data_IF_401331487632
#
_entry.id   IF_401331487632
#
_cell.length_a   1.000
_cell.length_b   1.000
_cell.length_c   1.000
_cell.angle_alpha   90.00
_cell.angle_beta   90.00
_cell.angle_gamma   90.00
#
_symmetry.space_group_name_H-M   'P 1'
#
loop_
_entity.id
_entity.type
_entity.pdbx_description
1 polymer ?
2 water ?
#
# COMPACT_ATOMS: atom_id res chain seq x y z
N UNK A 1 -4.74 21.41 14.46
CA UNK A 1 -4.85 22.89 14.40
C UNK A 1 -4.26 23.48 13.13
N UNK A 2 -3.98 22.59 12.17
CA UNK A 2 -3.47 22.89 10.84
C UNK A 2 -3.93 21.79 9.88
N UNK A 3 -3.60 21.94 8.58
CA UNK A 3 -4.05 21.03 7.51
C UNK A 3 -2.84 20.37 6.88
N UNK A 4 -2.86 19.04 6.81
CA UNK A 4 -1.72 18.23 6.42
C UNK A 4 -2.27 17.05 5.62
N UNK A 5 -1.42 16.33 4.89
CA UNK A 5 -1.82 14.99 4.39
C UNK A 5 -2.08 14.07 5.58
N UNK A 6 -2.72 12.93 5.35
CA UNK A 6 -2.98 12.00 6.46
C UNK A 6 -1.68 11.45 6.99
N UNK A 7 -1.75 10.90 8.21
CA UNK A 7 -0.68 10.08 8.74
C UNK A 7 -0.71 8.77 7.97
N UNK A 8 0.26 7.90 8.14
CA UNK A 8 0.33 6.70 7.25
C UNK A 8 -0.70 5.64 7.63
N UNK A 9 -1.13 4.86 6.64
CA UNK A 9 -1.93 3.67 6.96
C UNK A 9 -1.22 2.78 7.96
N UNK A 10 -2.00 2.00 8.69
CA UNK A 10 -1.50 1.17 9.78
C UNK A 10 -1.75 -0.31 9.52
N UNK A 11 -0.96 -1.12 10.21
CA UNK A 11 -1.16 -2.57 10.29
C UNK A 11 -1.27 -3.25 8.93
N UNK A 12 -0.36 -2.90 8.01
CA UNK A 12 -0.35 -3.53 6.71
C UNK A 12 0.07 -4.99 6.85
N UNK A 13 -0.67 -5.88 6.21
CA UNK A 13 -0.26 -7.27 6.23
C UNK A 13 -0.71 -7.96 4.94
N UNK A 14 -0.06 -9.07 4.66
CA UNK A 14 -0.39 -9.90 3.51
C UNK A 14 -1.42 -10.93 3.92
N UNK A 15 -2.51 -11.01 3.16
CA UNK A 15 -3.58 -11.93 3.49
C UNK A 15 -3.54 -13.18 2.65
N UNK A 16 -2.97 -13.10 1.45
CA UNK A 16 -2.88 -14.24 0.57
C UNK A 16 -1.91 -13.90 -0.56
N UNK A 17 -1.33 -14.95 -1.14
CA UNK A 17 -0.39 -14.77 -2.22
C UNK A 17 -0.47 -15.96 -3.16
N UNK A 18 -0.06 -15.73 -4.41
CA UNK A 18 0.02 -16.75 -5.42
C UNK A 18 1.09 -16.39 -6.43
N UNK A 19 1.25 -17.26 -7.43
CA UNK A 19 2.20 -16.95 -8.48
C UNK A 19 1.88 -15.64 -9.18
N UNK A 20 0.63 -15.20 -9.10
CA UNK A 20 0.19 -14.05 -9.89
C UNK A 20 -0.54 -12.98 -9.09
N UNK A 21 -0.57 -13.08 -7.76
CA UNK A 21 -1.23 -12.02 -7.01
C UNK A 21 -0.67 -11.98 -5.60
N UNK A 22 -0.76 -10.81 -4.99
CA UNK A 22 -0.44 -10.64 -3.58
C UNK A 22 -1.58 -9.84 -2.99
N UNK A 23 -2.33 -10.42 -2.07
CA UNK A 23 -3.46 -9.74 -1.45
C UNK A 23 -3.06 -9.14 -0.11
N UNK A 24 -3.41 -7.89 0.10
CA UNK A 24 -3.01 -7.19 1.31
C UNK A 24 -4.22 -6.51 1.94
N UNK A 25 -4.05 -6.15 3.21
CA UNK A 25 -5.04 -5.37 3.94
C UNK A 25 -4.33 -4.45 4.91
N UNK A 26 -5.04 -3.42 5.34
CA UNK A 26 -4.46 -2.45 6.24
C UNK A 26 -5.58 -1.78 7.03
N UNK A 27 -5.17 -0.88 7.93
CA UNK A 27 -6.11 -0.12 8.74
C UNK A 27 -5.94 1.36 8.46
N UNK A 28 -7.00 2.16 8.68
CA UNK A 28 -6.93 3.57 8.35
C UNK A 28 -5.85 4.27 9.14
N UNK A 29 -5.37 5.39 8.61
CA UNK A 29 -4.46 6.25 9.35
C UNK A 29 -5.06 6.67 10.66
N UNK A 30 -4.18 6.93 11.62
CA UNK A 30 -4.62 7.41 12.92
C UNK A 30 -5.24 8.80 12.78
N UNK A 31 -4.68 9.63 11.89
CA UNK A 31 -5.14 10.99 11.66
C UNK A 31 -5.33 11.25 10.17
N UNK A 32 -6.39 11.97 9.80
CA UNK A 32 -6.48 12.40 8.40
C UNK A 32 -5.86 13.76 8.12
N UNK A 33 -5.28 14.41 9.13
CA UNK A 33 -4.53 15.63 8.90
C UNK A 33 -5.36 16.87 8.68
N UNK A 34 -6.68 16.76 8.72
CA UNK A 34 -7.56 17.93 8.56
C UNK A 34 -8.49 17.89 7.37
N UNK A 35 -8.44 16.87 6.52
CA UNK A 35 -9.38 16.70 5.42
C UNK A 35 -9.55 15.21 5.19
N UNK A 36 -10.73 14.75 4.81
CA UNK A 36 -10.95 13.30 4.74
C UNK A 36 -10.02 12.55 3.80
N UNK A 37 -9.73 11.30 4.17
CA UNK A 37 -8.98 10.40 3.30
C UNK A 37 -9.89 10.02 2.15
N UNK A 38 -9.38 10.19 0.93
CA UNK A 38 -10.18 9.96 -0.27
C UNK A 38 -9.67 8.77 -1.06
N UNK A 39 -8.59 8.15 -0.64
CA UNK A 39 -8.06 7.04 -1.41
C UNK A 39 -6.76 6.53 -0.82
N UNK A 40 -6.42 5.30 -1.23
CA UNK A 40 -5.15 4.69 -0.92
C UNK A 40 -4.43 4.29 -2.20
N UNK A 41 -3.10 4.24 -2.09
CA UNK A 41 -2.23 3.77 -3.16
C UNK A 41 -1.33 2.68 -2.61
N UNK A 42 -1.08 1.65 -3.40
CA UNK A 42 -0.19 0.56 -3.05
C UNK A 42 1.06 0.60 -3.92
N UNK A 43 2.22 0.42 -3.29
CA UNK A 43 3.49 0.28 -3.95
C UNK A 43 4.11 -1.06 -3.54
N UNK A 44 4.83 -1.64 -4.48
CA UNK A 44 5.53 -2.90 -4.43
C UNK A 44 7.00 -2.72 -4.79
N UNK A 45 7.88 -3.46 -4.12
CA UNK A 45 9.34 -3.37 -4.33
C UNK A 45 9.96 -4.76 -4.19
N UNK A 46 10.71 -5.24 -5.19
CA UNK A 46 11.44 -6.50 -4.99
C UNK A 46 12.48 -6.32 -3.91
N UNK A 47 12.56 -7.32 -3.04
CA UNK A 47 13.38 -7.18 -1.85
C UNK A 47 14.83 -6.95 -2.27
N UNK A 48 15.53 -6.13 -1.50
CA UNK A 48 16.92 -5.83 -1.78
C UNK A 48 17.14 -4.77 -2.83
N UNK A 49 16.10 -4.15 -3.35
CA UNK A 49 16.15 -3.06 -4.31
C UNK A 49 15.42 -1.87 -3.70
N UNK A 50 15.42 -0.75 -4.41
CA UNK A 50 14.64 0.42 -4.01
C UNK A 50 13.68 0.79 -5.14
N UNK A 51 13.29 -0.21 -5.93
CA UNK A 51 12.49 0.01 -7.14
C UNK A 51 11.00 -0.07 -6.79
N UNK A 52 10.55 0.89 -5.99
CA UNK A 52 9.14 0.95 -5.62
C UNK A 52 8.29 1.34 -6.80
N UNK A 53 7.21 0.61 -7.03
CA UNK A 53 6.36 0.86 -8.19
C UNK A 53 4.90 0.83 -7.74
N UNK A 54 4.14 1.84 -8.17
CA UNK A 54 2.71 1.91 -7.85
C UNK A 54 1.97 0.84 -8.62
N UNK A 55 1.16 0.03 -7.93
CA UNK A 55 0.51 -1.12 -8.56
C UNK A 55 -1.00 -0.97 -8.69
N UNK A 56 -1.59 0.12 -8.21
CA UNK A 56 -2.98 0.45 -8.52
C UNK A 56 -3.07 1.59 -9.53
N UNK A 57 -4.08 1.47 -10.40
CA UNK A 57 -4.41 2.49 -11.39
C UNK A 57 -5.21 3.62 -10.74
N UNK A 58 -6.31 3.29 -10.14
CA UNK A 58 -7.20 4.25 -9.52
C UNK A 58 -7.04 4.23 -8.02
N UNK A 59 -7.36 5.34 -7.35
CA UNK A 59 -7.35 5.33 -5.89
C UNK A 59 -8.19 4.18 -5.34
N UNK A 60 -7.65 3.52 -4.32
CA UNK A 60 -8.32 2.40 -3.67
C UNK A 60 -9.22 2.96 -2.58
N UNK A 61 -10.52 2.66 -2.66
CA UNK A 61 -11.54 3.16 -1.74
C UNK A 61 -11.99 2.04 -0.80
N UNK A 62 -11.01 1.28 -0.33
CA UNK A 62 -11.21 0.11 0.51
C UNK A 62 -9.97 -0.02 1.37
N UNK A 63 -9.98 -0.99 2.28
CA UNK A 63 -8.85 -1.26 3.15
C UNK A 63 -8.18 -2.57 2.81
N UNK A 64 -8.26 -2.95 1.55
CA UNK A 64 -7.66 -4.19 1.07
C UNK A 64 -7.40 -3.97 -0.40
N UNK A 65 -6.55 -4.82 -0.98
CA UNK A 65 -6.25 -4.73 -2.41
C UNK A 65 -5.60 -6.02 -2.86
N UNK A 66 -6.00 -6.50 -4.03
CA UNK A 66 -5.35 -7.65 -4.67
C UNK A 66 -4.35 -7.12 -5.69
N UNK A 67 -3.06 -7.19 -5.35
CA UNK A 67 -2.02 -6.74 -6.26
C UNK A 67 -1.85 -7.77 -7.36
N UNK A 68 -1.89 -7.34 -8.60
CA UNK A 68 -1.63 -8.21 -9.74
C UNK A 68 -0.67 -7.61 -10.74
N UNK A 69 -0.69 -6.29 -10.92
CA UNK A 69 0.09 -5.66 -11.97
C UNK A 69 1.57 -5.72 -11.62
N UNK A 70 2.34 -6.37 -12.46
CA UNK A 70 3.77 -6.41 -12.28
C UNK A 70 4.27 -7.49 -11.36
N UNK A 71 3.40 -8.33 -10.83
CA UNK A 71 3.81 -9.47 -10.01
C UNK A 71 4.52 -10.49 -10.89
N UNK A 72 5.72 -10.88 -10.48
CA UNK A 72 6.54 -11.86 -11.19
C UNK A 72 6.60 -13.11 -10.34
N UNK A 73 6.19 -14.27 -10.86
CA UNK A 73 6.24 -15.50 -10.08
C UNK A 73 7.63 -15.72 -9.53
N UNK A 74 7.68 -16.19 -8.29
CA UNK A 74 8.88 -16.60 -7.58
C UNK A 74 9.74 -15.41 -7.20
N UNK A 75 9.35 -14.18 -7.54
CA UNK A 75 10.04 -13.02 -7.00
C UNK A 75 9.52 -12.73 -5.60
N UNK A 76 10.36 -12.05 -4.81
CA UNK A 76 10.10 -11.77 -3.41
C UNK A 76 10.00 -10.25 -3.24
N UNK A 77 8.95 -9.82 -2.56
CA UNK A 77 8.54 -8.43 -2.52
C UNK A 77 8.29 -7.96 -1.10
N UNK A 78 8.31 -6.62 -0.93
CA UNK A 78 7.66 -5.97 0.20
C UNK A 78 6.69 -4.95 -0.40
N UNK A 79 5.68 -4.58 0.38
CA UNK A 79 4.68 -3.63 -0.08
C UNK A 79 4.54 -2.54 0.96
N UNK A 80 3.94 -1.44 0.52
CA UNK A 80 3.62 -0.32 1.42
C UNK A 80 2.41 0.39 0.85
N UNK A 81 1.70 1.13 1.72
CA UNK A 81 0.46 1.79 1.33
C UNK A 81 0.53 3.26 1.73
N UNK A 82 0.02 4.12 0.88
CA UNK A 82 -0.11 5.56 1.17
C UNK A 82 -1.58 5.95 1.24
N UNK A 83 -1.87 7.01 2.00
CA UNK A 83 -3.22 7.55 2.08
C UNK A 83 -3.21 8.95 1.47
N UNK A 84 -4.32 9.34 0.84
CA UNK A 84 -4.41 10.64 0.17
C UNK A 84 -5.61 11.41 0.70
N UNK A 85 -5.44 12.72 0.84
CA UNK A 85 -6.56 13.60 1.09
C UNK A 85 -6.33 14.82 0.21
N UNK A 86 -7.18 15.84 0.37
CA UNK A 86 -7.16 17.05 -0.44
C UNK A 86 -5.96 17.95 -0.14
N UNK A 87 -5.15 17.62 0.86
CA UNK A 87 -3.92 18.36 1.07
C UNK A 87 -2.75 17.67 0.35
N UNK A 88 -2.71 16.34 0.35
CA UNK A 88 -1.64 15.65 -0.35
C UNK A 88 -1.56 14.20 0.06
N UNK A 89 -0.39 13.63 -0.15
CA UNK A 89 -0.16 12.19 -0.02
C UNK A 89 0.63 11.89 1.25
N UNK A 90 0.16 10.92 2.02
CA UNK A 90 0.84 10.53 3.24
C UNK A 90 2.21 9.91 2.97
N UNK A 91 3.06 9.91 3.99
CA UNK A 91 4.19 9.00 3.97
C UNK A 91 3.65 7.58 3.93
N UNK A 92 4.42 6.62 3.46
CA UNK A 92 3.89 5.26 3.36
C UNK A 92 3.83 4.58 4.73
N UNK A 93 2.92 3.63 4.80
CA UNK A 93 2.89 2.71 5.93
C UNK A 93 4.22 2.05 6.20
N UNK A 94 4.37 1.47 7.40
CA UNK A 94 5.47 0.53 7.58
C UNK A 94 5.35 -0.53 6.48
N UNK A 95 6.49 -1.03 6.00
CA UNK A 95 6.44 -1.99 4.90
C UNK A 95 5.86 -3.30 5.42
N UNK A 96 5.37 -4.10 4.49
CA UNK A 96 4.88 -5.44 4.79
C UNK A 96 6.01 -6.41 5.14
N UNK A 97 5.63 -7.54 5.72
CA UNK A 97 6.48 -8.71 5.70
C UNK A 97 6.88 -9.03 4.27
N UNK A 98 8.04 -9.67 4.12
CA UNK A 98 8.48 -10.19 2.83
C UNK A 98 7.46 -11.22 2.34
N UNK A 99 7.16 -11.20 1.04
CA UNK A 99 6.23 -12.17 0.45
C UNK A 99 6.75 -12.63 -0.90
N UNK A 100 6.81 -13.95 -1.10
CA UNK A 100 7.17 -14.54 -2.39
C UNK A 100 5.89 -14.78 -3.19
N UNK A 101 5.94 -14.46 -4.48
CA UNK A 101 4.80 -14.70 -5.36
C UNK A 101 4.84 -16.16 -5.80
N UNK A 102 4.38 -17.02 -4.91
CA UNK A 102 4.28 -18.46 -5.14
C UNK A 102 3.05 -18.98 -4.44
N UNK A 103 2.73 -20.25 -4.70
CA UNK A 103 1.60 -20.87 -4.05
C UNK A 103 2.02 -22.10 -3.26
#
# INVERSE_FOLDING_TARGET
GSSSPPSPPLDLHVTDAGRKHIAIAWKPPEKNGGSPIIGYHVEMCPVGTEKWMRVNSRPIKDLKFKVEEGVVPDKEYVLRVRAVNAIGVSEPSEISENVVAKDPDCK
#
